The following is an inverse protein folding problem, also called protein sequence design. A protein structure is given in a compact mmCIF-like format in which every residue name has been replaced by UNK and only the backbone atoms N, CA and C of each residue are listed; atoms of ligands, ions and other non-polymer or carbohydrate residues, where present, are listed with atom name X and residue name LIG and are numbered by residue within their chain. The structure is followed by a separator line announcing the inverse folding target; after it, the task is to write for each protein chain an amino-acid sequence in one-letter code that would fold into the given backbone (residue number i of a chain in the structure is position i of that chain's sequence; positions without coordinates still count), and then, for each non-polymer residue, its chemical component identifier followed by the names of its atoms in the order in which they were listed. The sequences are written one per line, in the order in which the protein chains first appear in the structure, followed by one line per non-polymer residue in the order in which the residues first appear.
data_IF_041317371280
#
_entry.id   IF_041317371280
#
_cell.length_a   1.000
_cell.length_b   1.000
_cell.length_c   1.000
_cell.angle_alpha   90.00
_cell.angle_beta   90.00
_cell.angle_gamma   90.00
#
_symmetry.space_group_name_H-M   'P 1'
#
loop_
_entity.id
_entity.type
_entity.pdbx_description
1 polymer ?
#
# COMPACT_ATOMS: atom_id res chain seq x y z
N UNK A 1 -37.11 -68.61 -49.68
CA UNK A 1 -35.65 -68.26 -49.74
C UNK A 1 -35.17 -67.34 -50.48
N UNK A 2 -35.69 -66.05 -49.59
CA UNK A 2 -35.45 -64.49 -49.88
C UNK A 2 -34.69 -64.06 -48.96
N UNK A 3 -33.79 -63.39 -49.36
CA UNK A 3 -32.44 -62.35 -49.13
C UNK A 3 -33.22 -61.24 -49.21
N UNK A 4 -33.00 -60.64 -47.77
CA UNK A 4 -33.31 -59.17 -47.63
C UNK A 4 -31.92 -58.15 -46.86
N UNK A 5 -31.61 -57.87 -48.05
CA UNK A 5 -30.54 -56.82 -47.74
C UNK A 5 -30.90 -55.48 -47.39
N UNK A 6 -30.85 -55.13 -45.87
CA UNK A 6 -31.00 -53.96 -45.50
C UNK A 6 -30.16 -52.79 -46.00
N UNK A 7 -30.56 -51.50 -46.34
CA UNK A 7 -29.48 -50.07 -46.20
C UNK A 7 -28.90 -49.44 -45.13
N UNK A 8 -27.72 -49.77 -45.44
CA UNK A 8 -26.58 -48.98 -44.80
C UNK A 8 -26.88 -47.24 -44.60
N UNK A 9 -27.53 -46.94 -43.61
CA UNK A 9 -27.70 -45.36 -43.40
C UNK A 9 -26.95 -44.69 -42.52
N UNK A 10 -25.82 -44.65 -43.12
CA UNK A 10 -24.63 -43.60 -42.26
C UNK A 10 -25.67 -42.36 -42.36
N UNK A 11 -25.40 -42.15 -40.88
CA UNK A 11 -25.76 -40.76 -40.29
C UNK A 11 -24.19 -39.95 -39.97
N UNK A 12 -24.20 -38.73 -41.71
CA UNK A 12 -23.32 -37.80 -41.19
C UNK A 12 -23.76 -36.73 -40.08
N UNK A 13 -23.00 -37.11 -38.58
CA UNK A 13 -23.41 -36.09 -37.70
C UNK A 13 -22.46 -35.12 -38.07
N UNK A 14 -22.84 -33.67 -38.25
CA UNK A 14 -22.47 -32.35 -38.38
C UNK A 14 -22.26 -31.53 -37.03
N UNK A 15 -21.15 -31.96 -36.79
CA UNK A 15 -20.44 -31.20 -35.52
C UNK A 15 -20.72 -30.07 -35.83
N UNK A 16 -21.66 -29.09 -34.80
CA UNK A 16 -21.78 -27.62 -35.07
C UNK A 16 -20.56 -27.14 -34.48
N UNK A 17 -20.26 -26.50 -35.69
CA UNK A 17 -18.60 -25.37 -34.85
C UNK A 17 -19.90 -24.40 -34.11
N UNK A 18 -19.61 -24.83 -32.81
CA UNK A 18 -19.66 -23.47 -31.53
C UNK A 18 -19.02 -22.07 -31.74
N UNK A 19 -19.91 -20.93 -32.50
CA UNK A 19 -19.90 -19.79 -32.44
C UNK A 19 -19.17 -19.38 -30.56
N UNK A 20 -17.82 -19.50 -30.25
CA UNK A 20 -17.76 -18.85 -28.72
C UNK A 20 -18.22 -17.81 -29.27
N UNK A 21 -19.56 -17.30 -27.95
CA UNK A 21 -19.03 -15.91 -28.08
C UNK A 21 -18.56 -15.40 -26.84
N UNK A 22 -18.20 -13.76 -26.62
CA UNK A 22 -17.18 -12.97 -25.83
C UNK A 22 -17.12 -14.42 -24.84
N UNK A 23 -15.92 -15.12 -24.07
CA UNK A 23 -15.95 -15.52 -22.63
C UNK A 23 -15.96 -14.41 -22.13
N UNK A 24 -17.29 -14.05 -21.23
CA UNK A 24 -17.26 -12.94 -19.61
C UNK A 24 -16.39 -14.11 -19.11
N UNK A 25 -15.37 -13.11 -18.32
CA UNK A 25 -14.78 -13.57 -17.17
C UNK A 25 -15.52 -13.54 -16.23
N UNK A 26 -15.92 -14.06 -15.26
CA UNK A 26 -16.42 -14.12 -13.71
C UNK A 26 -15.27 -13.91 -12.53
N UNK A 27 -15.15 -12.71 -11.64
CA UNK A 27 -14.46 -12.54 -10.98
C UNK A 27 -14.82 -13.86 -9.58
N UNK A 28 -13.56 -13.78 -8.91
CA UNK A 28 -13.39 -15.12 -8.02
C UNK A 28 -14.50 -15.20 -6.66
N UNK A 29 -14.50 -13.13 -6.46
CA UNK A 29 -15.31 -13.12 -5.25
C UNK A 29 -16.71 -12.91 -6.54
N UNK A 30 -17.99 -12.46 -5.98
CA UNK A 30 -19.18 -11.89 -6.37
C UNK A 30 -19.00 -10.59 -6.43
N UNK A 31 -18.54 -9.77 -7.37
CA UNK A 31 -18.57 -8.66 -7.07
C UNK A 31 -19.57 -7.98 -8.41
N UNK A 32 -20.76 -7.13 -7.91
CA UNK A 32 -21.88 -6.96 -8.94
C UNK A 32 -21.22 -5.02 -9.55
N UNK A 33 -21.02 -4.29 -8.58
CA UNK A 33 -20.73 -2.81 -8.78
C UNK A 33 -19.59 -2.40 -8.34
N UNK A 34 -18.16 -1.89 -9.53
CA UNK A 34 -17.59 -1.70 -8.59
C UNK A 34 -16.85 -0.19 -9.42
N UNK A 35 -15.95 0.48 -8.50
CA UNK A 35 -15.51 1.96 -9.19
C UNK A 35 -13.97 2.00 -9.43
N UNK A 36 -13.28 2.27 -10.39
CA UNK A 36 -11.94 2.17 -10.62
C UNK A 36 -11.69 3.84 -10.93
N UNK A 37 -10.65 4.10 -9.41
CA UNK A 37 -10.21 5.70 -9.30
C UNK A 37 -8.86 5.47 -10.13
N UNK A 38 -9.05 6.45 -11.28
CA UNK A 38 -7.74 6.37 -11.85
C UNK A 38 -6.44 7.91 -11.91
N UNK A 39 -5.58 7.83 -11.15
CA UNK A 39 -4.59 8.95 -10.89
C UNK A 39 -3.83 9.17 -12.12
N UNK A 40 -4.03 10.51 -12.99
CA UNK A 40 -3.53 10.39 -14.15
C UNK A 40 -2.23 11.29 -14.15
N UNK A 41 -2.01 11.90 -13.04
CA UNK A 41 -0.97 12.32 -12.25
C UNK A 41 -0.14 11.48 -11.28
N UNK A 42 0.00 10.30 -11.31
CA UNK A 42 1.19 9.29 -10.41
C UNK A 42 1.85 9.24 -11.78
N UNK A 43 2.84 8.98 -11.50
CA UNK A 43 4.50 8.76 -12.18
C UNK A 43 4.42 7.53 -12.69
N UNK A 44 3.71 6.40 -12.78
CA UNK A 44 3.29 5.21 -13.09
C UNK A 44 1.78 5.16 -14.00
N UNK A 45 1.60 6.01 -13.89
CA UNK A 45 -0.11 5.88 -14.64
C UNK A 45 0.50 6.42 -16.07
N UNK A 46 -0.07 5.33 -16.98
CA UNK A 46 0.14 6.18 -18.71
C UNK A 46 -1.32 6.78 -18.67
N UNK A 47 -1.19 8.02 -20.10
CA UNK A 47 -2.37 8.70 -20.12
C UNK A 47 -3.32 8.19 -20.68
N UNK A 48 -3.57 6.95 -20.45
CA UNK A 48 -4.56 5.91 -21.65
C UNK A 48 -4.95 5.13 -20.49
N UNK A 49 -4.72 5.00 -18.84
CA UNK A 49 -4.55 3.86 -18.01
C UNK A 49 -6.13 3.94 -18.02
N UNK A 50 -6.97 5.06 -18.11
CA UNK A 50 -8.38 4.77 -17.57
C UNK A 50 -8.83 4.13 -18.76
N UNK A 51 -8.60 4.66 -20.05
CA UNK A 51 -9.32 3.60 -21.02
C UNK A 51 -8.84 2.11 -21.19
N UNK A 52 -7.09 2.15 -20.94
CA UNK A 52 -6.77 0.67 -20.55
C UNK A 52 -7.75 -0.36 -19.81
N UNK A 53 -8.10 0.28 -18.37
CA UNK A 53 -8.73 -0.04 -17.23
C UNK A 53 -10.01 -0.58 -17.70
N UNK A 54 -10.76 0.39 -18.06
CA UNK A 54 -12.21 0.39 -18.86
C UNK A 54 -12.01 -0.75 -19.90
N UNK A 55 -11.10 -0.93 -20.45
CA UNK A 55 -11.27 -2.26 -21.31
C UNK A 55 -10.71 -3.31 -20.83
N UNK A 56 -9.91 -3.65 -19.47
CA UNK A 56 -10.02 -4.94 -18.77
C UNK A 56 -11.21 -5.19 -17.94
N UNK A 57 -11.84 -4.18 -17.50
CA UNK A 57 -12.84 -4.12 -16.88
C UNK A 57 -14.35 -4.66 -17.33
N UNK A 58 -14.10 -4.94 -18.54
CA UNK A 58 -15.04 -5.14 -19.59
C UNK A 58 -15.04 -6.66 -20.13
N UNK A 59 -14.07 -7.54 -19.49
CA UNK A 59 -13.60 -8.42 -19.89
C UNK A 59 -14.58 -9.16 -18.94
N UNK A 60 -14.87 -8.70 -17.62
CA UNK A 60 -15.01 -9.63 -16.49
C UNK A 60 -16.74 -8.90 -16.33
N UNK A 61 -17.89 -9.88 -15.89
CA UNK A 61 -19.19 -10.00 -15.66
C UNK A 61 -19.48 -9.08 -14.81
N UNK A 62 -19.34 -7.66 -14.39
CA UNK A 62 -19.41 -6.63 -13.45
C UNK A 62 -20.03 -5.68 -14.19
N UNK A 63 -20.42 -4.78 -12.97
CA UNK A 63 -20.79 -2.92 -13.50
C UNK A 63 -19.59 -1.98 -13.14
N UNK A 64 -18.82 -1.85 -14.03
CA UNK A 64 -17.70 -0.78 -13.58
C UNK A 64 -17.88 0.45 -14.17
N UNK A 65 -17.47 1.48 -13.24
CA UNK A 65 -17.64 2.88 -13.74
C UNK A 65 -15.67 3.07 -13.45
N UNK A 66 -15.32 3.64 -14.37
CA UNK A 66 -13.63 4.41 -14.34
C UNK A 66 -13.77 5.62 -14.34
N UNK A 67 -13.23 6.04 -13.28
CA UNK A 67 -13.34 7.71 -13.15
C UNK A 67 -11.72 7.91 -13.14
N UNK A 68 -11.44 9.39 -13.86
CA UNK A 68 -10.29 10.02 -13.87
C UNK A 68 -10.25 10.98 -12.93
N UNK A 69 -9.27 11.28 -11.97
CA UNK A 69 -9.53 12.13 -10.77
C UNK A 69 -8.46 13.56 -10.99
N UNK A 70 -9.11 14.20 -10.94
CA UNK A 70 -8.81 15.81 -11.32
C UNK A 70 -8.40 16.42 -10.17
N UNK A 71 -7.14 16.64 -10.33
CA UNK A 71 -6.63 17.81 -8.91
C UNK A 71 -7.35 18.79 -8.30
N UNK A 72 -8.28 19.32 -8.70
CA UNK A 72 -9.22 20.54 -8.06
C UNK A 72 -10.59 19.44 -7.63
N UNK A 73 -10.99 18.45 -7.98
CA UNK A 73 -11.86 17.59 -7.61
C UNK A 73 -11.82 16.58 -6.95
N UNK A 74 -10.26 16.54 -6.12
CA UNK A 74 -10.38 14.87 -5.57
C UNK A 74 -11.09 14.49 -4.39
N UNK A 75 -11.44 15.21 -3.43
CA UNK A 75 -12.51 15.27 -2.39
C UNK A 75 -13.55 14.64 -2.96
N UNK A 76 -14.25 15.21 -3.97
CA UNK A 76 -15.60 15.65 -4.48
C UNK A 76 -15.57 14.06 -5.43
N UNK A 77 -14.60 13.68 -5.98
CA UNK A 77 -14.90 12.65 -6.44
C UNK A 77 -14.48 11.24 -5.74
N UNK A 78 -13.46 11.00 -4.94
CA UNK A 78 -13.34 10.20 -4.04
C UNK A 78 -14.69 10.03 -3.20
N UNK A 79 -15.39 11.36 -2.76
CA UNK A 79 -16.84 11.17 -1.51
C UNK A 79 -17.81 10.46 -2.35
N UNK A 80 -18.14 10.98 -3.89
CA UNK A 80 -18.99 10.67 -4.51
C UNK A 80 -19.30 8.87 -4.79
N UNK A 81 -17.54 8.46 -4.99
CA UNK A 81 -17.10 7.03 -5.29
C UNK A 81 -17.31 5.86 -3.86
N UNK A 82 -17.11 6.52 -2.48
CA UNK A 82 -17.33 6.03 -1.17
C UNK A 82 -19.29 5.89 -0.97
N UNK A 83 -19.86 7.14 -1.31
CA UNK A 83 -21.43 7.30 -1.75
C UNK A 83 -22.09 6.20 -2.11
N UNK A 84 -21.64 6.15 -3.66
CA UNK A 84 -21.89 5.62 -4.34
C UNK A 84 -21.97 4.13 -3.80
N UNK A 85 -21.14 3.59 -2.33
CA UNK A 85 -21.52 2.31 -2.16
C UNK A 85 -20.97 0.91 -3.32
N UNK A 86 -19.89 0.87 -3.88
CA UNK A 86 -19.78 -0.07 -4.62
C UNK A 86 -19.11 -1.31 -3.91
N UNK A 87 -19.34 -2.52 -4.61
CA UNK A 87 -18.96 -3.91 -3.87
C UNK A 87 -16.76 -3.34 -3.53
N UNK A 88 -16.60 -3.18 -4.79
CA UNK A 88 -15.23 -2.82 -4.64
C UNK A 88 -14.26 -1.44 -5.16
N UNK A 89 -13.66 -0.87 -4.79
CA UNK A 89 -12.78 0.46 -4.95
C UNK A 89 -11.46 0.23 -5.04
N UNK A 90 -11.53 -0.29 -6.63
CA UNK A 90 -9.94 0.03 -7.36
C UNK A 90 -9.57 1.46 -7.18
N UNK A 91 -8.03 1.66 -6.66
CA UNK A 91 -7.23 2.64 -7.26
C UNK A 91 -6.45 2.84 -7.63
N UNK A 92 -5.87 3.15 -8.60
CA UNK A 92 -4.76 3.27 -9.43
C UNK A 92 -3.87 4.82 -9.37
N UNK A 93 -3.63 4.36 -8.40
CA UNK A 93 -2.48 5.77 -8.14
C UNK A 93 -1.01 5.67 -7.32
N UNK A 94 -0.32 6.75 -6.98
CA UNK A 94 0.57 6.38 -5.71
C UNK A 94 0.62 6.53 -4.07
N UNK A 95 1.01 5.86 -3.73
CA UNK A 95 0.57 5.22 -2.42
C UNK A 95 -0.22 6.55 -1.21
N UNK A 96 0.38 7.77 -1.47
CA UNK A 96 -0.42 8.41 -0.75
C UNK A 96 -1.70 9.10 -1.19
N UNK A 97 -1.61 8.98 -2.21
CA UNK A 97 -3.34 9.31 -3.11
C UNK A 97 -3.90 7.46 -2.56
N UNK A 98 -4.06 6.43 -2.93
CA UNK A 98 -4.37 4.77 -2.43
C UNK A 98 -4.59 5.11 -0.70
N UNK A 99 -3.59 5.51 0.07
CA UNK A 99 -3.52 5.29 1.78
C UNK A 99 -4.61 6.20 1.77
N UNK A 100 -4.56 7.69 1.30
CA UNK A 100 -5.89 8.09 1.37
C UNK A 100 -6.96 7.75 1.48
N UNK A 101 -7.34 7.57 -0.13
CA UNK A 101 -8.38 6.57 0.14
C UNK A 101 -9.30 5.23 0.37
N UNK A 102 -8.09 4.56 1.40
CA UNK A 102 -8.12 3.22 2.09
C UNK A 102 -8.62 4.09 3.20
N UNK A 103 -7.95 4.88 3.77
CA UNK A 103 -8.50 5.29 5.32
C UNK A 103 -9.79 6.57 5.65
N UNK A 104 -10.48 6.90 4.05
CA UNK A 104 -11.74 7.23 4.02
C UNK A 104 -12.76 5.91 3.96
N UNK A 105 -12.32 5.01 3.37
CA UNK A 105 -13.22 4.10 2.90
C UNK A 105 -13.47 3.40 4.32
N UNK A 106 -12.08 3.38 4.94
CA UNK A 106 -12.42 2.58 6.60
C UNK A 106 -12.41 1.54 6.47
N UNK A 107 -12.74 0.55 8.11
CA UNK A 107 -12.98 -0.51 7.72
C UNK A 107 -14.94 -1.25 7.52
N UNK A 108 -14.99 -0.64 7.57
CA UNK A 108 -16.81 -0.90 7.11
C UNK A 108 -17.22 -0.29 5.71
N UNK A 109 -16.36 -0.02 5.05
CA UNK A 109 -16.45 0.87 3.29
C UNK A 109 -16.04 0.06 2.48
N UNK A 110 -16.56 -0.06 1.46
CA UNK A 110 -15.84 -0.96 0.40
C UNK A 110 -14.66 -1.38 0.37
N UNK A 111 -14.51 -2.90 0.00
CA UNK A 111 -13.19 -3.28 -0.55
C UNK A 111 -12.78 -2.41 -1.38
N UNK A 112 -11.23 -2.06 -0.75
CA UNK A 112 -10.39 -1.02 -1.53
C UNK A 112 -8.93 -1.83 -2.23
N UNK A 113 -8.85 -1.83 -3.42
CA UNK A 113 -7.98 -2.63 -4.49
C UNK A 113 -6.85 -1.62 -4.80
N UNK A 114 -5.89 -0.93 -4.02
CA UNK A 114 -5.07 -0.10 -4.63
C UNK A 114 -3.80 -0.57 -5.40
N UNK A 115 -3.87 -0.13 -6.34
CA UNK A 115 -3.21 -0.51 -7.25
C UNK A 115 -1.64 0.32 -7.91
N UNK A 116 -0.42 -0.61 -8.26
CA UNK A 116 0.92 0.18 -8.11
C UNK A 116 0.47 1.30 -9.39
N UNK A 117 0.45 2.47 -9.14
CA UNK A 117 0.59 3.72 -10.10
C UNK A 117 1.50 4.61 -9.62
N UNK A 118 2.43 4.90 -8.46
CA UNK A 118 2.97 5.65 -8.27
C UNK A 118 4.67 5.19 -8.19
N UNK A 119 5.49 5.55 -7.65
CA UNK A 119 7.17 4.84 -8.26
C UNK A 119 7.55 4.39 -6.48
N UNK A 120 7.01 4.13 -5.25
CA UNK A 120 7.40 3.15 -4.53
C UNK A 120 6.41 1.82 -4.53
N UNK A 121 5.27 1.80 -4.79
CA UNK A 121 4.28 1.43 -4.53
C UNK A 121 3.81 -0.05 -3.63
N UNK A 122 4.43 0.68 -2.17
CA UNK A 122 4.62 -0.26 -1.12
C UNK A 122 3.61 -1.10 -0.74
N UNK A 123 2.46 -0.53 -0.40
CA UNK A 123 1.39 -1.23 -0.19
C UNK A 123 0.62 -2.20 -1.32
N UNK A 124 0.63 -1.57 -2.34
CA UNK A 124 0.19 -2.41 -3.88
C UNK A 124 0.78 -3.69 -3.60
N UNK A 125 2.33 -3.52 -3.87
CA UNK A 125 3.25 -4.89 -3.96
C UNK A 125 3.22 -5.67 -2.87
N UNK A 126 3.07 -5.04 -1.40
CA UNK A 126 2.65 -5.75 -0.22
C UNK A 126 1.32 -7.49 -0.49
N UNK A 127 0.62 -6.45 -1.31
CA UNK A 127 -0.83 -6.82 -1.52
C UNK A 127 -1.05 -8.03 -2.97
N UNK A 128 -0.20 -7.68 -3.88
CA UNK A 128 -0.04 -8.20 -5.33
C UNK A 128 1.06 -8.59 -5.42
N UNK A 129 2.30 -9.02 -4.36
CA UNK A 129 3.55 -9.34 -5.74
C UNK A 129 3.75 -8.82 -6.15
N UNK A 130 3.53 -7.74 -7.25
CA UNK A 130 3.86 -6.85 -8.39
C UNK A 130 3.77 -5.64 -8.69
N UNK A 131 5.04 -5.13 -9.52
CA UNK A 131 4.59 -3.70 -9.95
C UNK A 131 3.90 -3.19 -11.23
N UNK A 132 3.35 -3.93 -12.00
CA UNK A 132 2.19 -4.21 -12.66
C UNK A 132 1.05 -3.77 -12.36
N UNK A 133 -0.02 -2.65 -13.02
CA UNK A 133 -1.03 -2.54 -11.98
C UNK A 133 -2.14 -3.40 -12.73
N UNK A 134 -1.66 -3.73 -14.03
CA UNK A 134 -2.38 -4.85 -14.99
C UNK A 134 -2.74 -6.09 -14.73
N UNK A 135 -1.40 -6.38 -13.92
CA UNK A 135 -1.50 -7.86 -13.79
C UNK A 135 -2.17 -7.98 -12.24
N UNK A 136 -1.74 -6.24 -11.14
CA UNK A 136 -2.34 -6.50 -9.98
C UNK A 136 -4.12 -6.49 -10.18
N UNK A 137 -4.40 -5.78 -11.38
CA UNK A 137 -5.78 -5.48 -11.13
C UNK A 137 -6.52 -7.02 -11.63
N UNK A 138 -6.10 -7.65 -12.89
CA UNK A 138 -6.64 -9.03 -13.02
C UNK A 138 -6.62 -9.98 -11.53
N UNK A 139 -5.23 -10.17 -10.82
CA UNK A 139 -5.06 -10.91 -9.89
C UNK A 139 -6.18 -10.33 -8.60
N UNK A 140 -6.32 -8.83 -7.96
CA UNK A 140 -7.58 -8.63 -7.41
C UNK A 140 -8.85 -9.04 -8.00
N UNK A 141 -9.16 -9.10 -9.16
CA UNK A 141 -10.53 -10.13 -9.99
C UNK A 141 -10.45 -11.37 -10.09
N UNK A 142 -9.28 -12.37 -9.84
CA UNK A 142 -9.10 -13.19 -10.16
C UNK A 142 -8.96 -14.53 -9.14
N UNK A 143 -8.43 -13.65 -7.81
CA UNK A 143 -7.91 -14.23 -6.61
C UNK A 143 -8.14 -13.37 -5.31
N UNK A 144 -8.66 -12.14 -6.04
CA UNK A 144 -9.03 -11.77 -4.70
C UNK A 144 -10.37 -11.80 -3.97
N UNK A 145 -9.64 -11.92 -2.71
CA UNK A 145 -10.71 -12.54 -1.26
C UNK A 145 -10.52 -11.04 -0.53
N UNK A 146 -11.66 -10.81 0.73
CA UNK A 146 -11.26 -9.57 1.37
C UNK A 146 -10.95 -9.72 2.26
N UNK A 147 -9.22 -8.64 2.54
CA UNK A 147 -8.27 -9.03 3.38
C UNK A 147 -8.63 -8.03 4.95
N UNK A 148 -8.43 -7.88 5.67
CA UNK A 148 -8.16 -7.26 6.70
C UNK A 148 -6.58 -6.43 6.84
N UNK A 149 -6.85 -5.36 6.80
CA UNK A 149 -5.52 -4.71 6.54
C UNK A 149 -5.37 -3.54 7.54
N UNK A 150 -4.55 -3.93 8.72
CA UNK A 150 -3.82 -3.37 9.78
C UNK A 150 -2.66 -2.11 8.72
N UNK A 151 -3.11 -1.46 10.41
CA UNK A 151 -1.52 0.03 9.82
C UNK A 151 -1.51 0.66 11.58
N UNK A 152 -0.98 1.93 11.07
CA UNK A 152 -0.79 3.14 12.45
C UNK A 152 -1.70 4.04 12.26
N UNK A 153 -1.60 4.83 13.17
CA UNK A 153 -1.99 6.24 12.83
C UNK A 153 -0.89 7.40 13.97
N UNK A 154 -0.47 8.29 13.11
CA UNK A 154 0.64 9.50 13.51
C UNK A 154 -0.74 10.21 13.50
N UNK A 155 -0.42 11.19 14.95
CA UNK A 155 -1.27 12.63 15.28
C UNK A 155 -0.19 13.00 16.27
N UNK A 156 -0.28 14.65 15.78
CA UNK A 156 0.23 15.38 16.71
C UNK A 156 -1.07 16.87 17.61
N UNK A 157 -2.10 16.06 17.39
CA UNK A 157 -3.35 16.88 18.13
C UNK A 157 -3.60 18.23 17.08
N UNK A 158 -3.18 18.40 15.54
CA UNK A 158 -3.63 19.20 14.77
C UNK A 158 -3.58 18.41 13.24
N UNK A 159 -2.56 17.35 13.11
CA UNK A 159 -2.11 16.64 12.02
C UNK A 159 -2.30 15.47 12.51
N UNK A 160 -3.16 14.33 11.27
CA UNK A 160 -3.79 13.16 11.83
C UNK A 160 -2.87 12.50 10.35
N UNK A 161 -2.94 11.52 10.17
CA UNK A 161 -2.50 10.84 8.84
C UNK A 161 -2.38 9.09 9.44
N UNK A 162 -3.00 8.29 8.78
CA UNK A 162 -2.86 7.21 8.55
C UNK A 162 -1.35 6.61 7.69
N UNK A 163 -0.96 5.29 8.56
CA UNK A 163 -0.05 4.65 7.35
C UNK A 163 -0.09 3.09 7.43
N UNK A 164 0.18 2.38 6.49
CA UNK A 164 -0.24 0.78 5.76
C UNK A 164 1.50 0.02 5.88
N UNK A 165 2.32 1.13 5.31
CA UNK A 165 3.75 0.52 5.64
C UNK A 165 4.81 0.78 6.77
N UNK A 166 5.14 2.19 6.77
CA UNK A 166 5.77 2.69 7.91
C UNK A 166 6.16 4.02 8.31
N UNK A 167 6.60 4.58 9.17
CA UNK A 167 6.35 5.65 10.21
C UNK A 167 8.09 5.75 10.05
N UNK A 168 8.85 7.01 10.14
CA UNK A 168 9.62 7.28 10.48
C UNK A 168 9.67 8.39 10.92
N UNK A 169 10.09 8.60 12.33
CA UNK A 169 10.17 10.06 13.35
C UNK A 169 11.55 10.00 13.65
N UNK A 170 11.87 11.25 13.41
CA UNK A 170 13.00 11.74 13.91
C UNK A 170 14.08 12.57 12.62
N UNK A 171 15.50 12.36 13.04
CA UNK A 171 16.95 12.46 12.14
C UNK A 171 16.49 12.26 10.70
N UNK A 172 16.86 11.34 10.55
CA UNK A 172 16.26 10.01 9.12
C UNK A 172 15.26 10.72 8.25
N UNK A 173 14.62 11.16 8.79
CA UNK A 173 13.35 11.73 7.94
C UNK A 173 13.70 13.12 7.12
N UNK A 174 14.54 13.96 7.61
CA UNK A 174 15.08 14.66 7.32
C UNK A 174 16.18 14.80 5.85
N UNK A 175 16.26 13.21 5.47
CA UNK A 175 16.88 12.93 4.44
C UNK A 175 15.96 12.82 3.24
N UNK A 176 14.48 12.76 3.12
CA UNK A 176 13.78 12.49 2.43
C UNK A 176 13.57 13.42 1.27
N UNK A 177 13.56 15.09 1.95
CA UNK A 177 13.66 15.83 0.49
C UNK A 177 15.10 15.82 -0.36
N UNK A 178 16.12 15.63 0.37
CA UNK A 178 17.27 15.07 -0.60
C UNK A 178 17.59 14.25 -1.58
N UNK A 179 17.09 13.10 -0.77
CA UNK A 179 16.96 12.02 -1.85
C UNK A 179 15.77 12.37 -2.66
N UNK A 180 14.31 13.10 -2.73
CA UNK A 180 13.52 13.94 -4.02
C UNK A 180 14.46 14.51 -4.74
N UNK A 181 15.00 15.17 -4.43
CA UNK A 181 15.89 16.61 -4.95
C UNK A 181 16.83 15.80 -5.75
N UNK A 182 17.62 14.35 -5.51
CA UNK A 182 18.39 13.87 -6.40
C UNK A 182 17.88 13.18 -7.65
N UNK A 183 16.70 12.76 -7.19
CA UNK A 183 15.67 12.43 -8.30
C UNK A 183 15.26 12.76 -9.44
N UNK A 184 14.81 14.23 -8.79
CA UNK A 184 14.83 15.09 -10.08
C UNK A 184 15.81 15.77 -11.02
N UNK A 185 16.99 15.42 -10.25
CA UNK A 185 18.40 15.81 -11.01
C UNK A 185 19.42 17.44 -10.66
N UNK A 186 18.51 17.61 -9.22
CA UNK A 186 18.90 19.00 -8.69
C UNK A 186 20.10 18.83 -7.17
N UNK A 187 21.23 18.37 -8.12
CA UNK A 187 22.37 17.84 -7.15
C UNK A 187 22.73 19.24 -6.12
N UNK A 188 22.15 20.60 -6.28
CA UNK A 188 23.24 21.70 -5.62
C UNK A 188 21.54 21.38 -4.32
N UNK A 189 20.47 21.31 -4.63
CA UNK A 189 19.49 21.15 -3.67
C UNK A 189 19.43 20.49 -2.63
N UNK A 190 20.15 18.94 -3.37
CA UNK A 190 19.84 17.50 -2.60
C UNK A 190 21.19 18.01 -1.65
N UNK A 191 22.48 18.75 -2.25
CA UNK A 191 23.51 18.55 -1.37
C UNK A 191 23.03 20.01 -0.03
N UNK A 192 22.21 20.79 -0.85
CA UNK A 192 22.11 22.21 0.72
C UNK A 192 21.29 20.77 2.11
N UNK A 193 19.89 20.25 1.15
CA UNK A 193 19.25 19.57 2.11
C UNK A 193 20.06 18.54 2.52
N UNK A 194 20.46 17.72 2.04
CA UNK A 194 21.35 16.70 3.01
C UNK A 194 23.08 17.23 4.06
N UNK A 195 23.37 18.44 3.90
CA UNK A 195 23.99 19.50 4.83
C UNK A 195 22.79 20.01 5.65
N UNK A 196 21.80 20.66 5.81
CA UNK A 196 20.87 20.67 6.49
C UNK A 196 20.36 19.50 7.31
N UNK A 197 20.19 18.54 6.92
CA UNK A 197 20.01 17.16 7.54
C UNK A 197 20.83 16.81 8.76
N UNK A 198 22.55 16.53 7.97
CA UNK A 198 23.41 16.06 8.54
C UNK A 198 23.30 17.22 9.93
N UNK A 199 23.56 18.28 9.75
CA UNK A 199 23.60 19.53 11.31
C UNK A 199 22.53 19.35 12.26
N UNK A 200 21.05 19.24 11.35
CA UNK A 200 20.30 18.36 12.41
C UNK A 200 20.06 17.22 12.77
N UNK A 201 20.58 16.43 12.47
CA UNK A 201 20.68 15.02 12.87
C UNK A 201 21.13 14.56 14.45
N UNK A 202 22.46 15.52 14.71
CA UNK A 202 22.87 15.47 15.63
C UNK A 202 22.76 16.27 16.89
N UNK A 203 21.42 16.83 16.39
CA UNK A 203 20.84 18.04 17.76
C UNK A 203 19.51 17.59 18.35
N UNK A 204 19.12 16.08 17.98
CA UNK A 204 17.34 16.17 18.56
C UNK A 204 17.46 14.90 19.20
N UNK A 205 17.39 14.41 20.39
CA UNK A 205 17.24 13.68 20.81
C UNK A 205 15.80 13.18 20.76
N UNK A 206 15.14 12.41 20.55
CA UNK A 206 13.70 11.94 20.67
C UNK A 206 13.84 11.43 22.08
N UNK A 207 12.36 11.47 22.88
CA UNK A 207 12.08 10.59 24.37
C UNK A 207 10.91 10.30 23.47
N UNK A 208 10.96 8.68 23.42
CA UNK A 208 9.74 8.37 23.41
C UNK A 208 9.36 7.11 24.08
N UNK A 209 7.62 6.76 24.50
CA UNK A 209 7.23 5.86 25.63
C UNK A 209 6.64 4.74 24.84
N UNK A 210 7.08 3.63 24.99
CA UNK A 210 6.33 2.65 23.84
C UNK A 210 5.28 2.11 25.07
N UNK A 211 4.10 1.51 24.81
CA UNK A 211 2.96 1.32 25.61
C UNK A 211 2.82 1.25 27.42
N UNK A 212 2.85 2.77 27.26
CA UNK A 212 2.70 3.34 28.17
C UNK A 212 4.50 3.11 29.21
N UNK A 213 5.27 2.57 28.94
CA UNK A 213 6.53 2.26 29.57
C UNK A 213 7.41 3.52 29.71
N UNK A 214 8.55 3.22 30.63
CA UNK A 214 9.31 4.37 30.81
C UNK A 214 9.77 4.61 29.68
N UNK A 215 10.16 6.73 29.96
CA UNK A 215 10.70 7.44 28.51
C UNK A 215 12.29 6.53 28.35
N UNK A 216 12.40 6.59 26.89
CA UNK A 216 13.71 6.52 26.45
C UNK A 216 14.25 7.31 25.51
N UNK A 217 14.98 7.38 24.74
CA UNK A 217 16.01 8.17 23.79
C UNK A 217 16.55 7.67 23.05
N UNK A 218 16.22 7.93 21.95
CA UNK A 218 17.01 7.95 20.19
C UNK A 218 16.12 8.72 19.34
N UNK A 219 17.63 8.65 18.22
CA UNK A 219 17.75 9.61 17.29
C UNK A 219 16.32 9.26 16.49
N UNK A 220 16.31 8.50 16.25
CA UNK A 220 14.89 7.53 15.44
C UNK A 220 13.85 6.67 16.11
N UNK A 221 12.99 6.92 15.51
CA UNK A 221 11.79 5.85 15.96
C UNK A 221 11.25 5.43 14.35
N UNK A 222 11.23 3.78 14.36
CA UNK A 222 10.61 3.62 12.69
C UNK A 222 9.61 2.51 13.58
N UNK A 223 8.76 2.80 12.67
CA UNK A 223 7.45 2.07 13.30
C UNK A 223 6.61 1.16 12.43
N UNK A 224 6.81 -0.12 11.57
CA UNK A 224 6.56 -0.48 10.22
C UNK A 224 5.19 -1.25 10.88
N UNK A 225 4.19 -1.26 9.94
CA UNK A 225 2.66 -2.42 9.68
C UNK A 225 3.39 -3.90 9.68
N UNK A 226 2.66 -4.01 10.23
CA UNK A 226 2.87 -6.24 10.51
C UNK A 226 2.78 -6.48 8.70
N UNK A 227 1.93 -6.06 7.89
CA UNK A 227 1.53 -6.20 6.63
C UNK A 227 3.09 -6.25 5.40
N UNK A 228 4.34 -5.21 6.14
CA UNK A 228 5.45 -5.19 5.87
C UNK A 228 6.28 -5.46 6.41
N UNK A 229 5.82 -6.00 7.76
CA UNK A 229 6.82 -6.36 8.65
C UNK A 229 6.45 -8.04 8.82
N UNK A 230 7.51 -8.84 8.32
CA UNK A 230 7.66 -10.30 8.02
C UNK A 230 8.05 -10.76 9.41
N UNK A 231 7.83 -10.21 10.40
CA UNK A 231 8.51 -10.78 12.15
C UNK A 231 7.13 -10.63 12.51
N UNK A 232 6.07 -10.48 12.59
CA UNK A 232 4.96 -10.15 12.96
C UNK A 232 4.00 -10.66 12.46
N UNK A 233 2.82 -11.30 13.37
CA UNK A 233 1.57 -11.36 12.82
C UNK A 233 0.68 -10.34 12.67
N UNK A 234 -0.29 -10.16 11.57
CA UNK A 234 -1.03 -8.68 11.34
C UNK A 234 -1.72 -8.17 12.53
N UNK A 235 -2.13 -9.31 13.75
CA UNK A 235 -2.92 -8.80 15.05
C UNK A 235 -2.34 -8.60 15.87
N UNK A 236 -0.74 -8.40 16.18
CA UNK A 236 -0.06 -8.44 17.34
C UNK A 236 0.49 -6.67 17.77
N UNK A 237 0.73 -5.96 16.43
CA UNK A 237 0.82 -4.55 17.21
C UNK A 237 1.78 -3.73 15.47
N UNK A 238 2.38 -2.23 15.68
CA UNK A 238 3.28 -2.16 14.71
C UNK A 238 4.74 -2.61 15.37
N UNK A 239 5.53 -2.70 14.66
CA UNK A 239 7.26 -3.09 15.22
C UNK A 239 7.54 -1.97 14.74
N UNK A 240 8.18 -1.62 16.45
CA UNK A 240 8.78 -0.45 16.86
C UNK A 240 10.55 -0.54 16.77
N UNK A 241 10.90 0.10 16.06
CA UNK A 241 12.59 -0.22 16.26
C UNK A 241 13.56 1.63 16.72
N UNK A 242 13.91 1.49 17.17
CA UNK A 242 14.42 2.58 18.21
C UNK A 242 16.04 2.64 17.57
N UNK A 243 16.50 3.35 17.11
CA UNK A 243 18.10 4.20 16.55
C UNK A 243 19.06 4.83 17.09
N UNK A 244 20.27 4.61 17.61
CA UNK A 244 21.27 5.44 18.34
C UNK A 244 21.74 5.97 17.37
N UNK A 245 22.90 7.39 17.31
CA UNK A 245 23.79 7.90 16.76
C UNK A 245 24.90 7.54 16.03
N UNK A 246 24.89 6.34 16.66
CA UNK A 246 26.64 5.69 16.01
C UNK A 246 25.70 4.99 14.64
N UNK A 247 25.05 4.78 14.78
CA UNK A 247 24.10 3.64 13.48
C UNK A 247 23.66 4.64 12.70
N UNK A 248 23.40 6.17 12.57
CA UNK A 248 22.69 7.07 11.39
C UNK A 248 23.17 6.64 10.22
N UNK A 249 24.09 6.67 10.15
CA UNK A 249 25.15 6.30 8.62
C UNK A 249 24.60 4.87 8.37
N UNK A 250 24.20 3.94 9.12
CA UNK A 250 23.75 2.76 8.88
C UNK A 250 22.16 2.51 9.00
N UNK A 251 22.02 3.20 9.48
CA UNK A 251 20.20 3.44 9.47
C UNK A 251 19.94 4.01 8.72
N UNK A 252 20.33 5.31 7.37
CA UNK A 252 20.35 5.54 6.32
C UNK A 252 20.24 4.32 5.03
N UNK A 253 21.47 3.80 5.28
CA UNK A 253 21.42 2.64 4.58
C UNK A 253 20.45 1.15 4.61
N UNK A 254 20.09 1.19 5.89
CA UNK A 254 18.88 0.32 6.33
C UNK A 254 17.63 1.37 5.99
N UNK A 255 17.91 2.01 5.98
CA UNK A 255 15.79 2.85 5.62
C UNK A 255 16.02 2.49 3.69
N UNK A 256 17.31 2.78 3.17
CA UNK A 256 17.22 2.31 1.67
C UNK A 256 17.19 0.98 1.31
N UNK A 257 17.76 0.32 2.03
CA UNK A 257 17.70 -1.62 2.60
C UNK A 257 16.91 -2.24 3.03
N UNK A 258 15.79 -1.88 3.57
CA UNK A 258 14.85 -2.20 4.53
C UNK A 258 13.91 -2.80 3.64
N UNK A 259 13.62 -1.77 2.61
CA UNK A 259 12.90 -2.69 1.06
C UNK A 259 13.44 -3.78 1.18
N UNK A 260 14.62 -4.42 1.23
CA UNK A 260 14.96 -5.62 0.31
C UNK A 260 16.38 -6.61 1.51
N UNK A 261 16.33 -6.44 2.97
CA UNK A 261 17.31 -6.63 3.44
C UNK A 261 16.66 -6.91 5.14
N UNK A 262 17.51 -7.90 5.71
CA UNK A 262 17.23 -8.20 7.02
C UNK A 262 17.25 -7.58 8.37
N UNK A 263 17.51 -6.25 8.37
CA UNK A 263 18.04 -4.98 9.00
C UNK A 263 17.55 -5.73 10.30
N UNK A 264 17.25 -6.56 10.91
CA UNK A 264 16.60 -6.60 12.24
C UNK A 264 17.56 -7.67 13.01
N UNK A 265 18.66 -8.34 11.87
CA UNK A 265 19.68 -8.80 12.63
C UNK A 265 21.27 -7.91 12.58
N UNK A 266 20.83 -6.56 12.94
CA UNK A 266 21.71 -5.63 13.63
C UNK A 266 21.72 -5.69 14.96
N UNK A 267 22.75 -5.52 15.46
CA UNK A 267 22.67 -6.05 17.42
C UNK A 267 21.90 -4.56 17.41
N UNK A 268 22.30 -3.37 16.91
CA UNK A 268 21.83 -2.02 17.28
C UNK A 268 20.52 -2.15 17.41
N UNK A 269 19.40 -2.58 16.59
CA UNK A 269 17.97 -2.94 16.30
C UNK A 269 17.29 -3.86 17.56
N UNK A 270 16.65 -3.18 18.21
CA UNK A 270 15.94 -3.75 19.12
C UNK A 270 14.36 -3.40 18.54
N UNK A 271 13.54 -4.83 17.91
CA UNK A 271 12.45 -4.74 17.41
C UNK A 271 11.37 -5.45 18.92
N UNK A 272 9.99 -4.44 18.68
CA UNK A 272 9.28 -5.00 19.94
C UNK A 272 7.90 -4.62 19.17
N UNK A 273 6.93 -5.28 19.50
CA UNK A 273 5.80 -5.45 18.64
C UNK A 273 4.73 -4.42 20.18
N UNK A 274 4.04 -3.24 19.50
CA UNK A 274 3.41 -2.30 20.21
C UNK A 274 2.11 -1.84 19.98
N UNK A 275 1.67 -1.67 20.69
CA UNK A 275 -0.39 -0.72 20.45
C UNK A 275 -0.04 0.52 20.50
N UNK A 276 0.46 1.17 20.97
CA UNK A 276 1.11 3.20 21.05
C UNK A 276 1.99 3.62 21.46
N UNK A 277 3.13 4.54 20.92
CA UNK A 277 3.88 5.35 21.24
C UNK A 277 3.52 6.83 21.30
N UNK A 278 4.61 7.27 22.43
CA UNK A 278 4.68 8.70 22.80
C UNK A 278 5.82 9.02 22.32
N UNK A 279 5.57 10.37 21.20
CA UNK A 279 7.09 10.60 20.52
C UNK A 279 7.55 11.73 21.53
N UNK A 280 8.16 12.58 21.84
CA UNK A 280 8.79 14.12 22.26
C UNK A 280 10.11 14.64 21.84
N UNK A 281 9.65 15.76 21.62
CA UNK A 281 11.11 16.81 20.99
C UNK A 281 11.35 17.86 21.76
N UNK A 282 12.45 18.67 21.90
CA UNK A 282 12.61 19.80 22.04
C UNK A 282 11.89 20.89 21.05
N UNK A 283 11.99 20.46 19.56
CA UNK A 283 11.84 21.05 18.25
C UNK A 283 10.45 20.25 17.88
N UNK A 284 9.92 20.65 16.62
CA UNK A 284 9.11 20.04 15.64
C UNK A 284 10.34 18.39 15.13
N UNK A 285 9.36 17.60 15.27
CA UNK A 285 9.39 16.14 15.18
C UNK A 285 9.50 16.15 13.41
N UNK A 286 10.23 15.81 12.62
CA UNK A 286 10.89 15.50 11.36
C UNK A 286 10.00 13.85 11.47
N UNK A 287 9.17 13.43 10.36
CA UNK A 287 8.52 12.29 10.24
C UNK A 287 8.64 12.09 8.49
N UNK A 288 8.43 11.00 8.19
CA UNK A 288 8.23 9.98 6.96
C UNK A 288 7.18 9.14 6.78
N UNK A 289 6.01 9.39 6.66
CA UNK A 289 4.76 8.57 6.95
C UNK A 289 4.57 8.25 5.29
N UNK A 290 4.53 6.63 4.90
CA UNK A 290 4.80 5.94 3.97
C UNK A 290 5.31 6.40 2.66
N UNK A 291 6.33 7.40 2.90
CA UNK A 291 7.21 7.75 1.86
C UNK A 291 6.93 9.48 2.21
N UNK A 292 5.71 9.82 2.64
CA UNK A 292 5.30 11.16 2.42
C UNK A 292 6.15 11.88 3.69
N UNK A 293 6.90 13.14 3.74
CA UNK A 293 7.53 13.79 4.24
C UNK A 293 6.39 14.72 5.27
N UNK A 294 6.57 14.76 6.32
CA UNK A 294 5.71 15.61 7.57
C UNK A 294 6.87 16.27 8.52
N UNK A 295 6.03 17.08 8.56
CA UNK A 295 6.64 18.15 10.18
C UNK A 295 5.96 18.04 11.63
N UNK A 296 5.88 17.26 12.13
CA UNK A 296 4.93 17.59 13.22
C UNK A 296 5.33 18.23 14.64
N UNK A 297 4.46 18.60 15.38
CA UNK A 297 4.76 19.35 16.67
C UNK A 297 5.85 18.42 17.45
N UNK A 298 5.93 19.35 18.67
CA UNK A 298 6.79 18.67 19.63
C UNK A 298 6.15 17.32 20.13
N UNK A 299 5.28 17.10 20.19
CA UNK A 299 4.45 15.76 21.02
C UNK A 299 4.33 15.13 19.49
N UNK A 300 4.19 13.66 19.16
CA UNK A 300 2.70 13.16 18.74
C UNK A 300 2.86 11.59 18.88
N UNK A 301 1.67 11.26 18.95
CA UNK A 301 1.39 10.22 19.20
C UNK A 301 0.56 9.16 18.11
N UNK A 302 1.05 7.82 18.28
CA UNK A 302 0.99 7.00 17.40
C UNK A 302 0.20 5.46 18.22
N UNK A 303 -0.77 5.15 17.13
CA UNK A 303 -1.36 3.94 17.88
C UNK A 303 -1.34 3.07 16.47
N UNK A 304 -1.56 1.90 16.85
CA UNK A 304 -1.59 0.54 15.83
C UNK A 304 -3.51 0.61 15.77
N UNK A 305 -3.51 0.44 14.55
CA UNK A 305 -4.90 -0.02 14.05
C UNK A 305 -5.09 -1.35 13.47
N UNK A 306 -6.11 -2.25 14.02
CA UNK A 306 -5.97 -4.06 13.59
C UNK A 306 -6.42 -3.82 12.74
N UNK A 307 -7.78 -2.96 11.98
CA UNK A 307 -8.08 -3.04 10.56
C UNK A 307 -8.19 -1.41 10.33
N UNK A 308 -7.38 -1.21 9.15
CA UNK A 308 -7.70 0.13 8.71
C UNK A 308 -8.60 0.25 7.44
N UNK A 309 -8.25 -0.32 6.78
CA UNK A 309 -9.64 -1.17 5.55
C UNK A 309 -9.44 -2.11 5.42
N UNK A 310 -10.57 -2.77 4.69
CA UNK A 310 -10.45 -4.37 4.25
C UNK A 310 -9.77 -4.29 2.44
N UNK A 311 -9.06 -4.66 2.33
CA UNK A 311 -8.84 -4.85 0.95
C UNK A 311 -9.11 -6.53 -0.22
N UNK A 312 -9.25 -6.16 -0.96
CA UNK A 312 -9.61 -7.14 -2.21
C UNK A 312 -8.20 -7.12 -2.55
N UNK A 313 -7.70 -8.46 -2.06
CA UNK A 313 -6.47 -8.89 -2.70
C UNK A 313 -6.14 -10.80 -2.51
N UNK A 314 -5.54 -11.09 -3.46
CA UNK A 314 -5.14 -12.92 -3.09
C UNK A 314 -4.91 -12.79 -1.45
N UNK A 315 -5.43 -13.72 -1.12
CA UNK A 315 -5.15 -14.82 0.15
C UNK A 315 -3.25 -14.56 -0.80
N UNK A 316 -2.83 -14.87 0.40
CA UNK A 316 -1.23 -14.93 0.38
C UNK A 316 -1.30 -16.58 0.79
N UNK A 317 -0.15 -17.56 -0.59
CA UNK A 317 -0.38 -18.40 -0.38
C UNK A 317 0.13 -19.06 1.23
N UNK A 318 -0.74 -19.82 1.62
CA UNK A 318 -0.29 -21.09 2.58
C UNK A 318 0.89 -20.95 2.80
N UNK A 319 1.73 -20.81 3.12
CA UNK A 319 3.25 -21.56 3.31
C UNK A 319 3.37 -23.07 3.33
N UNK A 320 3.18 -23.53 2.72
CA UNK A 320 2.93 -25.36 2.73
C UNK A 320 4.32 -25.59 3.42
N UNK A 321 3.87 -25.78 4.68
CA UNK A 321 5.18 -26.43 6.27
C UNK A 321 6.08 -27.19 5.17
N UNK A 322 7.12 -26.99 5.50
CA UNK A 322 8.17 -27.44 5.38
C UNK A 322 7.99 -28.97 5.95
N UNK A 323 7.75 -29.95 5.73
CA UNK A 323 7.45 -31.77 6.12
C UNK A 323 9.06 -31.67 6.28
#
# INVERSE_FOLDING_TARGET
MTDTVAPDTAVETLAAAGISGPHVLTPHMALGRVIMLVNPLSGGVGANAADEAAAILADYALEATVVALEGGQFDTQVQQALDARPDALFVLAGDGTAGTIASRAGPDGPLVAPLPGGTMNMLPRALYGTADWKVALRRALEEGAPQCVAGGEVTDGRFRQAFYCAAILGAPALWAPAREAVREGKFGLAWAYGRRALKRAFSGRLRFSLDGRTDRRAEALVLISPMISKAMDEHTGLEAAAMNPADALQAFRLAAHAVFDDWRQDPAVTTKAIQQATIRARSRIPAVIDGEPALLRHEAKVRFIRTAFRALAPNPPIAEDAV
#
